data_IF_571148901466
#
_entry.id   IF_571148901466
#
_cell.length_a   1.000
_cell.length_b   1.000
_cell.length_c   1.000
_cell.angle_alpha   90.00
_cell.angle_beta   90.00
_cell.angle_gamma   90.00
#
_symmetry.space_group_name_H-M   'P 1'
#
loop_
_entity.id
_entity.type
_entity.pdbx_description
1 polymer ?
#
# COMPACT_ATOMS: atom_id res chain seq x y z
N UNK A 1 -30.47 13.42 21.65
CA UNK A 1 -30.81 12.86 20.58
C UNK A 1 -29.71 11.26 20.92
N UNK A 2 -30.03 10.89 22.03
CA UNK A 2 -29.44 9.12 21.88
C UNK A 2 -30.33 8.03 21.11
N UNK A 3 -29.79 7.36 19.84
CA UNK A 3 -30.06 6.84 19.30
C UNK A 3 -29.30 5.32 19.84
N UNK A 4 -30.05 4.82 20.23
CA UNK A 4 -29.83 3.06 20.53
C UNK A 4 -29.55 2.15 19.15
N UNK A 5 -28.36 2.15 18.99
CA UNK A 5 -27.56 2.17 18.17
C UNK A 5 -27.38 0.06 18.81
N UNK A 6 -28.33 -0.85 18.66
CA UNK A 6 -28.95 -1.64 19.33
C UNK A 6 -27.27 -2.54 18.61
N UNK A 7 -25.96 -2.75 19.32
CA UNK A 7 -25.22 -3.60 18.90
C UNK A 7 -25.94 -4.98 18.67
N UNK A 8 -25.58 -5.44 16.98
CA UNK A 8 -26.00 -6.90 16.82
C UNK A 8 -24.96 -7.25 17.12
N UNK A 9 -24.25 -8.59 18.28
CA UNK A 9 -23.31 -9.23 18.07
C UNK A 9 -23.16 -10.17 17.40
N UNK A 10 -22.75 -9.40 16.18
CA UNK A 10 -23.17 -10.60 14.37
C UNK A 10 -21.55 -10.51 14.65
N UNK A 11 -20.28 -11.59 15.31
CA UNK A 11 -18.89 -11.51 15.33
C UNK A 11 -18.40 -11.75 13.79
N UNK A 12 -17.74 -10.60 13.33
CA UNK A 12 -17.58 -10.67 11.98
C UNK A 12 -17.17 -11.30 11.17
N UNK A 13 -16.93 -12.20 11.99
CA UNK A 13 -16.29 -13.61 11.42
C UNK A 13 -14.53 -12.94 10.98
N UNK A 14 -13.96 -14.73 10.24
CA UNK A 14 -12.39 -14.69 9.96
C UNK A 14 -12.48 -13.78 8.57
N UNK A 15 -11.53 -12.38 8.55
CA UNK A 15 -11.26 -11.85 7.11
C UNK A 15 -10.00 -12.13 6.78
N UNK A 16 -9.96 -12.34 5.73
CA UNK A 16 -8.81 -12.49 4.72
C UNK A 16 -8.76 -11.26 3.91
N UNK A 17 -6.61 -11.64 4.62
CA UNK A 17 -5.59 -10.17 3.63
C UNK A 17 -5.05 -10.64 3.27
N UNK A 18 -5.44 -10.50 1.51
CA UNK A 18 -4.34 -10.57 0.61
C UNK A 18 -3.50 -9.81 0.04
N UNK A 19 -2.25 -10.16 -0.08
CA UNK A 19 -1.22 -9.26 -0.30
C UNK A 19 -0.38 -8.98 -1.70
N UNK A 20 -0.34 -8.38 -2.91
CA UNK A 20 0.37 -8.61 -3.66
C UNK A 20 1.47 -7.87 -3.03
N UNK A 21 2.78 -8.46 -3.22
CA UNK A 21 4.02 -8.61 -2.77
C UNK A 21 4.16 -8.56 -1.38
N UNK A 22 3.97 -10.05 -0.86
CA UNK A 22 3.87 -10.89 0.59
C UNK A 22 4.81 -11.11 1.33
N UNK A 23 6.00 -10.97 0.12
CA UNK A 23 7.20 -11.39 0.77
C UNK A 23 8.32 -9.73 1.10
N UNK A 24 7.48 -8.12 0.72
CA UNK A 24 8.20 -7.35 0.64
C UNK A 24 8.08 -6.94 2.06
N UNK A 25 9.13 -5.97 2.49
CA UNK A 25 9.22 -5.57 3.63
C UNK A 25 8.16 -4.81 4.45
N UNK A 26 7.34 -4.16 4.49
CA UNK A 26 5.69 -3.66 4.74
C UNK A 26 5.05 -4.46 4.72
N UNK A 27 4.71 -5.71 4.10
CA UNK A 27 3.90 -6.76 3.93
C UNK A 27 4.55 -7.98 5.33
N UNK A 28 5.50 -8.23 5.26
CA UNK A 28 6.12 -9.61 6.49
C UNK A 28 6.47 -8.85 7.28
N UNK A 29 7.13 -7.72 7.97
CA UNK A 29 6.91 -6.94 9.11
C UNK A 29 4.96 -6.74 9.68
N UNK A 30 4.61 -6.36 8.49
CA UNK A 30 3.06 -6.27 8.96
C UNK A 30 2.63 -7.65 9.82
N UNK A 31 2.61 -8.99 9.02
CA UNK A 31 2.29 -10.35 9.27
C UNK A 31 2.93 -11.05 10.57
N UNK A 32 3.95 -10.57 10.38
CA UNK A 32 4.81 -11.10 11.39
C UNK A 32 4.20 -10.08 12.64
N UNK A 33 4.21 -8.76 12.74
CA UNK A 33 3.88 -7.87 14.02
C UNK A 33 2.36 -8.37 14.38
N UNK A 34 1.36 -8.91 13.52
CA UNK A 34 0.03 -9.30 13.81
C UNK A 34 0.30 -10.54 14.72
N UNK A 35 1.07 -11.38 13.96
CA UNK A 35 1.69 -12.48 14.86
C UNK A 35 1.82 -12.82 16.74
N UNK A 36 2.76 -11.87 16.67
CA UNK A 36 3.56 -11.43 17.87
C UNK A 36 2.54 -10.71 18.58
N UNK A 37 1.68 -9.76 17.77
CA UNK A 37 0.54 -9.24 18.93
C UNK A 37 -0.53 -9.93 19.31
N UNK A 38 -0.74 -10.85 18.64
CA UNK A 38 -1.76 -12.24 19.05
C UNK A 38 -1.10 -13.52 20.36
N UNK A 39 -0.20 -13.33 20.29
CA UNK A 39 1.06 -14.39 21.61
C UNK A 39 0.83 -13.19 22.44
N UNK A 40 0.86 -11.94 22.24
CA UNK A 40 1.01 -10.80 23.26
C UNK A 40 2.80 -10.39 23.61
N UNK A 41 3.50 -10.73 22.92
CA UNK A 41 5.07 -10.59 22.66
C UNK A 41 5.56 -9.14 22.37
N UNK A 42 4.51 -8.65 21.81
CA UNK A 42 4.97 -7.01 21.38
C UNK A 42 3.36 -6.38 21.45
N UNK A 43 4.03 -4.94 22.31
CA UNK A 43 2.62 -3.85 21.68
C UNK A 43 1.98 -3.55 20.97
N UNK A 44 0.42 -3.75 21.38
CA UNK A 44 -0.58 -2.94 20.07
C UNK A 44 -0.17 -1.40 19.87
N UNK A 45 1.17 -0.75 19.67
CA UNK A 45 1.18 0.57 19.51
C UNK A 45 0.93 1.14 18.58
N UNK A 46 0.35 2.71 18.39
CA UNK A 46 0.45 2.79 16.73
C UNK A 46 -0.88 2.75 15.31
N UNK A 47 -1.57 1.51 16.44
CA UNK A 47 -2.82 0.94 15.82
C UNK A 47 -4.13 2.22 16.11
N UNK A 48 -4.77 2.33 14.75
CA UNK A 48 -5.65 3.55 15.03
C UNK A 48 -7.15 2.68 14.98
N UNK A 49 -7.32 1.45 15.31
CA UNK A 49 -8.47 0.65 15.72
C UNK A 49 -8.13 -0.14 16.57
N UNK A 50 -6.76 -0.16 17.65
CA UNK A 50 -6.84 -1.11 18.84
C UNK A 50 -5.73 0.30 19.32
N UNK A 51 -6.06 1.26 19.74
CA UNK A 51 -5.58 2.33 20.66
C UNK A 51 -5.32 1.95 21.85
N UNK A 52 -3.70 2.05 21.98
CA UNK A 52 -2.76 2.10 23.47
C UNK A 52 -3.99 2.63 24.47
N UNK A 53 -3.71 1.91 25.55
CA UNK A 53 -4.63 2.77 26.77
C UNK A 53 -4.07 4.12 27.24
N UNK A 54 -2.27 4.39 26.65
CA UNK A 54 -1.58 5.41 26.93
C UNK A 54 -2.23 6.70 26.09
N UNK A 55 -2.68 6.25 25.29
CA UNK A 55 -3.23 7.81 24.47
C UNK A 55 -4.97 7.98 24.78
N UNK A 56 -5.24 9.20 25.33
CA UNK A 56 -6.54 9.38 25.43
C UNK A 56 -7.03 9.98 24.19
N UNK A 57 -7.53 8.95 23.32
CA UNK A 57 -8.14 9.20 22.40
C UNK A 57 -9.62 8.44 22.24
N UNK A 58 -10.47 8.64 21.50
CA UNK A 58 -11.67 7.85 21.35
C UNK A 58 -11.16 6.37 20.28
N UNK A 59 -12.41 6.00 20.92
CA UNK A 59 -11.64 4.28 20.11
C UNK A 59 -12.38 4.32 19.24
N UNK A 60 -11.73 4.22 18.08
CA UNK A 60 -12.42 3.92 16.80
C UNK A 60 -13.33 2.88 16.65
N UNK A 61 -13.22 2.09 17.16
CA UNK A 61 -13.76 0.55 17.62
C UNK A 61 -15.04 0.83 18.42
N UNK A 62 -14.96 2.11 19.27
CA UNK A 62 -16.95 2.66 19.85
C UNK A 62 -17.41 2.64 18.84
N UNK A 63 -16.92 3.32 17.81
CA UNK A 63 -17.93 4.38 16.30
C UNK A 63 -17.95 2.99 15.80
N UNK A 64 -17.61 1.92 15.16
CA UNK A 64 -17.25 0.95 13.77
C UNK A 64 -16.81 -0.04 14.34
N UNK A 65 -17.73 -1.21 13.66
CA UNK A 65 -16.93 -2.81 13.76
C UNK A 65 -16.00 -3.21 12.87
N UNK A 66 -14.76 -3.62 13.94
CA UNK A 66 -13.47 -4.09 12.89
C UNK A 66 -13.06 -5.17 13.11
N UNK A 67 -12.98 -6.23 12.13
CA UNK A 67 -12.10 -7.71 12.06
C UNK A 67 -11.20 -7.56 13.36
N UNK A 68 -11.36 -8.54 14.76
CA UNK A 68 -9.99 -8.45 15.42
C UNK A 68 -9.22 -9.06 14.85
N UNK A 69 -7.81 -8.52 15.58
CA UNK A 69 -6.38 -9.29 14.82
C UNK A 69 -6.28 -10.41 14.70
N UNK A 70 -7.35 -11.55 15.90
CA UNK A 70 -7.16 -12.78 15.91
C UNK A 70 -8.18 -13.70 14.63
N UNK A 71 -8.63 -12.63 14.31
CA UNK A 71 -9.75 -12.88 12.68
C UNK A 71 -8.90 -13.25 11.46
N UNK A 72 -7.74 -12.25 11.74
CA UNK A 72 -7.34 -12.26 10.32
C UNK A 72 -6.47 -13.57 9.60
N UNK A 73 -6.37 -13.51 8.66
CA UNK A 73 -5.87 -14.78 8.01
C UNK A 73 -5.25 -13.72 6.41
N UNK A 74 -4.13 -14.32 6.47
CA UNK A 74 -3.11 -13.88 5.81
C UNK A 74 -2.40 -14.80 4.05
N UNK A 75 -2.46 -14.42 3.15
CA UNK A 75 -2.29 -14.87 2.10
C UNK A 75 -1.59 -13.93 1.08
N UNK A 76 -1.18 -14.26 0.02
CA UNK A 76 -0.65 -13.11 -0.92
C UNK A 76 0.08 -13.91 -2.23
N UNK A 77 0.64 -13.21 -3.28
CA UNK A 77 1.34 -13.28 -4.33
C UNK A 77 2.95 -12.35 -4.16
N UNK A 78 3.90 -13.10 -4.61
CA UNK A 78 5.25 -12.58 -4.31
C UNK A 78 6.43 -13.47 -6.00
N UNK A 79 7.14 -12.69 -6.63
CA UNK A 79 7.86 -12.86 -6.79
C UNK A 79 9.16 -13.72 -6.90
N UNK A 80 9.30 -14.24 -5.28
CA UNK A 80 9.71 -15.22 -4.41
C UNK A 80 8.96 -16.11 -3.97
N UNK A 81 9.31 -17.21 -3.60
CA UNK A 81 8.39 -18.31 -3.22
C UNK A 81 9.41 -18.62 -1.68
N UNK A 82 10.00 -17.92 -1.03
CA UNK A 82 10.57 -17.87 -0.13
C UNK A 82 9.11 -17.80 1.13
N UNK A 83 9.21 -18.45 2.35
CA UNK A 83 8.26 -18.25 3.40
C UNK A 83 8.29 -17.16 4.11
N UNK A 84 6.72 -16.72 4.38
CA UNK A 84 6.95 -15.45 5.45
C UNK A 84 7.74 -15.12 6.59
N UNK A 85 8.65 -16.56 7.06
CA UNK A 85 9.33 -16.41 8.14
C UNK A 85 10.93 -15.79 7.14
N UNK A 86 11.11 -16.48 6.51
CA UNK A 86 12.55 -16.71 5.51
C UNK A 86 12.56 -14.58 4.96
N UNK A 87 11.52 -13.93 4.62
CA UNK A 87 11.52 -13.01 4.51
C UNK A 87 11.74 -11.97 5.24
N UNK A 88 10.63 -12.19 6.57
CA UNK A 88 11.16 -11.49 7.89
C UNK A 88 12.16 -11.16 8.74
N UNK A 89 12.57 -12.09 8.56
CA UNK A 89 14.30 -12.36 9.01
C UNK A 89 15.46 -11.84 8.19
N UNK A 90 15.13 -11.64 6.15
CA UNK A 90 15.77 -11.26 5.69
C UNK A 90 15.78 -8.84 5.76
N UNK A 91 14.31 -8.95 6.07
CA UNK A 91 14.21 -7.52 5.88
C UNK A 91 14.56 -7.04 7.96
N UNK A 92 14.90 -7.90 8.72
CA UNK A 92 15.55 -7.58 9.37
C UNK A 92 14.59 -6.67 10.45
N UNK A 93 13.53 -6.16 10.62
CA UNK A 93 12.88 -5.32 10.95
C UNK A 93 12.55 -5.66 12.77
N UNK A 94 11.92 -7.19 12.59
CA UNK A 94 11.95 -8.03 14.09
C UNK A 94 13.42 -8.84 14.50
N UNK A 95 13.79 -9.01 14.98
CA UNK A 95 14.62 -9.42 15.92
C UNK A 95 14.80 -10.69 15.68
N UNK A 96 15.50 -11.99 15.04
CA UNK A 96 15.49 -13.22 14.85
C UNK A 96 15.28 -14.21 16.25
N UNK A 97 14.95 -13.68 17.56
CA UNK A 97 14.53 -14.49 18.38
C UNK A 97 13.53 -14.44 18.53
N UNK A 98 13.00 -12.95 18.58
CA UNK A 98 11.65 -12.63 18.13
C UNK A 98 10.55 -13.37 17.39
N UNK A 99 10.97 -13.27 16.22
CA UNK A 99 10.30 -14.02 14.94
C UNK A 99 10.61 -15.90 15.10
N UNK A 100 11.45 -16.16 15.79
CA UNK A 100 11.57 -17.40 16.10
C UNK A 100 10.20 -17.55 17.00
N UNK A 101 9.74 -17.24 18.05
CA UNK A 101 8.20 -17.34 18.56
C UNK A 101 6.91 -17.51 18.04
N UNK A 102 7.04 -17.18 16.70
CA UNK A 102 6.07 -17.04 14.79
C UNK A 102 6.64 -17.67 14.45
N UNK A 103 7.55 -18.52 14.83
CA UNK A 103 8.06 -19.23 13.19
C UNK A 103 6.69 -19.92 12.53
N UNK A 104 6.30 -20.82 12.96
CA UNK A 104 5.69 -21.64 12.73
C UNK A 104 4.65 -21.24 11.93
N UNK A 105 3.85 -20.52 12.23
CA UNK A 105 3.10 -19.43 11.81
C UNK A 105 3.42 -18.62 10.61
N UNK A 106 4.23 -18.11 10.37
CA UNK A 106 5.21 -17.62 9.02
C UNK A 106 5.59 -18.73 8.13
N UNK A 107 5.98 -19.76 8.66
CA UNK A 107 6.59 -20.56 7.88
C UNK A 107 5.32 -20.98 6.95
N UNK A 108 4.34 -21.34 7.46
CA UNK A 108 2.76 -21.30 6.88
C UNK A 108 2.14 -20.64 6.09
N UNK A 109 2.75 -19.56 5.79
CA UNK A 109 2.14 -18.66 5.08
C UNK A 109 2.98 -18.74 3.43
N UNK A 110 2.97 -19.04 2.80
CA UNK A 110 3.78 -19.11 1.49
C UNK A 110 3.31 -18.25 0.23
N UNK A 111 3.99 -17.24 -0.67
CA UNK A 111 3.29 -16.93 -1.64
C UNK A 111 2.51 -17.74 -2.42
N UNK A 112 1.65 -17.00 -3.30
CA UNK A 112 1.11 -17.65 -5.17
C UNK A 112 2.09 -16.55 -5.88
N UNK A 113 2.33 -17.53 -7.02
CA UNK A 113 3.07 -16.88 -8.34
C UNK A 113 2.45 -15.78 -8.65
N UNK A 114 2.68 -14.40 -8.81
CA UNK A 114 2.65 -13.03 -8.81
C UNK A 114 2.59 -13.35 -10.60
N UNK A 115 1.85 -12.45 -10.73
CA UNK A 115 1.23 -12.09 -11.69
C UNK A 115 2.10 -10.66 -12.29
N UNK A 116 3.16 -10.53 -13.29
CA UNK A 116 4.30 -9.43 -13.35
C UNK A 116 5.38 -9.20 -14.65
N UNK A 117 5.35 -8.51 -15.22
CA UNK A 117 6.11 -7.84 -16.16
C UNK A 117 7.45 -6.97 -16.04
N UNK A 118 8.38 -7.34 -16.49
CA UNK A 118 9.56 -7.15 -16.13
C UNK A 118 9.13 -5.17 -17.25
N UNK A 119 8.67 -5.07 -18.16
CA UNK A 119 8.42 -3.91 -18.72
C UNK A 119 8.06 -2.76 -17.72
N UNK A 120 7.08 -3.14 -16.44
CA UNK A 120 6.28 -2.30 -15.72
C UNK A 120 7.30 -1.95 -14.29
N UNK A 121 8.26 -3.01 -13.90
CA UNK A 121 9.54 -2.80 -13.39
C UNK A 121 10.77 -3.47 -13.61
N UNK A 122 11.58 -2.58 -13.96
CA UNK A 122 12.37 -2.96 -14.86
C UNK A 122 13.57 -3.86 -14.06
N UNK A 123 13.79 -3.00 -12.66
CA UNK A 123 14.64 -3.77 -11.60
C UNK A 123 14.33 -4.51 -10.43
N UNK A 124 13.46 -5.08 -10.95
CA UNK A 124 12.95 -6.21 -10.35
C UNK A 124 13.51 -7.88 -11.15
N UNK A 125 13.34 -8.33 -9.84
CA UNK A 125 13.81 -10.19 -10.45
C UNK A 125 12.78 -10.82 -9.68
N UNK A 126 12.61 -11.99 -10.45
CA UNK A 126 11.65 -12.90 -9.82
C UNK A 126 11.11 -14.03 -10.37
N UNK A 127 11.23 -15.42 -10.13
CA UNK A 127 11.04 -16.24 -10.82
C UNK A 127 9.54 -17.12 -10.86
N UNK A 128 8.67 -16.63 -9.73
CA UNK A 128 7.77 -17.35 -8.80
C UNK A 128 6.34 -16.44 -9.48
N UNK A 129 6.24 -16.68 -10.95
CA UNK A 129 5.30 -15.48 -11.43
C UNK A 129 4.59 -16.50 -12.27
N UNK A 130 3.41 -16.14 -12.28
CA UNK A 130 2.36 -16.76 -13.73
C UNK A 130 2.59 -17.41 -15.00
N UNK A 131 2.13 -18.42 -15.64
CA UNK A 131 2.52 -18.66 -17.00
C UNK A 131 2.22 -17.64 -17.59
N UNK A 132 2.57 -17.06 -18.75
CA UNK A 132 2.11 -16.13 -19.96
C UNK A 132 1.03 -16.94 -21.01
N UNK A 133 1.40 -18.01 -21.47
CA UNK A 133 1.03 -18.68 -22.49
C UNK A 133 -0.91 -18.05 -23.02
N UNK A 134 -1.30 -17.87 -21.52
CA UNK A 134 -3.02 -17.30 -21.31
C UNK A 134 -3.09 -15.63 -21.06
N UNK A 135 -1.91 -15.14 -22.03
CA UNK A 135 -2.10 -13.51 -21.50
C UNK A 135 -2.60 -12.43 -20.96
N UNK A 136 -2.82 -12.46 -20.48
CA UNK A 136 -3.84 -11.08 -19.65
C UNK A 136 -4.80 -11.49 -18.95
N UNK A 137 -5.80 -12.16 -19.79
CA UNK A 137 -7.04 -13.43 -19.64
C UNK A 137 -6.58 -14.29 -18.67
N UNK A 138 -5.74 -15.35 -18.81
CA UNK A 138 -5.12 -16.27 -18.04
C UNK A 138 -4.86 -16.00 -16.64
N UNK A 139 -4.01 -14.56 -16.66
CA UNK A 139 -3.63 -14.23 -15.09
C UNK A 139 -4.67 -13.83 -14.85
N UNK A 140 -5.83 -13.20 -15.12
CA UNK A 140 -6.44 -12.69 -14.10
C UNK A 140 -7.47 -14.36 -13.95
N UNK A 141 -7.51 -14.79 -14.51
CA UNK A 141 -8.48 -15.89 -14.22
C UNK A 141 -7.51 -16.98 -12.85
N UNK A 142 -6.19 -16.72 -13.34
CA UNK A 142 -5.31 -16.93 -12.13
C UNK A 142 -5.51 -16.40 -11.00
N UNK A 143 -5.53 -14.88 -10.84
CA UNK A 143 -5.95 -14.25 -9.26
C UNK A 143 -7.06 -14.90 -8.82
N UNK A 144 -8.36 -14.54 -10.13
CA UNK A 144 -9.56 -15.20 -9.37
C UNK A 144 -9.30 -16.55 -8.22
N UNK A 145 -8.86 -17.17 -9.03
CA UNK A 145 -8.67 -18.72 -8.54
C UNK A 145 -8.14 -18.95 -7.27
N UNK A 146 -7.05 -18.08 -6.82
CA UNK A 146 -6.52 -17.69 -5.61
C UNK A 146 -7.10 -17.49 -4.52
N UNK A 147 -7.59 -16.32 -5.21
CA UNK A 147 -8.49 -15.53 -4.21
C UNK A 147 -9.90 -16.10 -3.81
N UNK A 148 -10.42 -17.09 -4.92
CA UNK A 148 -11.72 -17.83 -4.61
C UNK A 148 -11.04 -18.73 -3.92
N UNK A 149 -10.02 -20.19 -3.95
CA UNK A 149 -9.68 -21.32 -2.70
C UNK A 149 -9.15 -20.54 -1.90
N UNK A 150 -8.46 -19.77 -1.68
CA UNK A 150 -8.19 -18.76 -0.31
C UNK A 150 -9.06 -19.05 0.61
N UNK A 151 -10.24 -17.83 0.00
CA UNK A 151 -11.60 -17.77 0.77
C UNK A 151 -12.50 -19.45 1.40
N UNK A 152 -12.30 -19.81 0.26
CA UNK A 152 -12.81 -21.12 1.10
C UNK A 152 -12.55 -22.20 1.57
N UNK A 153 -10.79 -22.14 1.10
CA UNK A 153 -9.67 -22.96 1.93
C UNK A 153 -9.81 -22.60 3.71
N UNK A 154 -10.57 -21.20 3.47
CA UNK A 154 -9.78 -21.02 5.28
C UNK A 154 -11.49 -20.96 5.41
N UNK A 155 -12.44 -20.55 4.98
CA UNK A 155 -13.96 -20.51 5.62
C UNK A 155 -14.12 -19.02 6.02
N UNK A 156 -13.59 -18.20 5.33
CA UNK A 156 -13.43 -16.92 4.97
C UNK A 156 -15.24 -15.97 5.18
N UNK A 157 -15.53 -15.35 5.74
CA UNK A 157 -16.85 -14.31 5.67
C UNK A 157 -16.40 -13.66 4.61
N UNK A 158 -15.20 -12.70 4.45
CA UNK A 158 -14.61 -11.64 3.90
C UNK A 158 -13.31 -11.68 3.05
N UNK A 159 -12.75 -11.13 2.39
CA UNK A 159 -11.40 -11.15 1.47
C UNK A 159 -11.58 -9.37 1.48
N UNK A 160 -10.28 -9.00 1.56
CA UNK A 160 -9.64 -7.18 1.44
C UNK A 160 -8.07 -7.50 0.45
N UNK A 161 -8.33 -7.24 -0.49
CA UNK A 161 -6.83 -7.16 -1.37
C UNK A 161 -5.84 -6.01 -0.82
N UNK A 162 -4.82 -6.25 -0.83
CA UNK A 162 -3.89 -5.00 -0.33
C UNK A 162 -2.63 -5.14 -1.18
N UNK A 163 -2.70 -3.82 -2.50
CA UNK A 163 -1.66 -4.12 -2.73
C UNK A 163 -0.41 -2.72 -2.24
N UNK A 164 0.74 -3.68 -1.93
CA UNK A 164 2.27 -3.35 -1.10
C UNK A 164 3.29 -3.62 -2.24
N UNK A 165 2.88 -3.91 -3.65
CA UNK A 165 4.04 -4.03 -4.78
C UNK A 165 4.81 -2.88 -4.73
N UNK A 166 5.78 -3.31 -5.32
CA UNK A 166 6.78 -1.96 -5.60
C UNK A 166 5.73 -1.40 -6.97
N UNK A 167 6.84 0.08 -7.14
CA UNK A 167 6.01 0.78 -8.02
C UNK A 167 6.39 0.50 -9.14
N UNK A 168 4.88 0.34 -10.20
CA UNK A 168 5.20 0.32 -11.85
C UNK A 168 5.52 1.76 -12.14
N UNK A 169 5.98 1.16 -13.74
CA UNK A 169 6.63 2.56 -14.35
C UNK A 169 5.59 3.74 -14.00
N UNK A 170 5.61 4.92 -14.51
CA UNK A 170 5.06 6.09 -15.12
C UNK A 170 4.41 5.51 -16.57
N UNK A 171 3.12 5.50 -16.66
CA UNK A 171 2.19 5.56 -17.66
C UNK A 171 1.08 6.33 -18.10
N UNK A 172 0.74 7.37 -19.24
CA UNK A 172 -0.30 7.69 -19.30
C UNK A 172 -1.05 7.10 -19.75
N UNK A 173 -2.56 7.37 -19.40
CA UNK A 173 -3.49 7.00 -19.74
C UNK A 173 -4.09 6.89 -21.32
N UNK A 174 -4.40 5.88 -21.69
CA UNK A 174 -5.04 5.77 -22.97
C UNK A 174 -6.44 5.06 -23.39
N UNK A 175 -6.68 5.29 -24.35
CA UNK A 175 -8.19 4.83 -24.73
C UNK A 175 -8.90 3.26 -23.92
N UNK A 176 -8.00 2.55 -23.45
CA UNK A 176 -7.88 1.40 -23.43
C UNK A 176 -8.56 1.84 -21.70
N UNK A 177 -8.15 2.84 -21.09
CA UNK A 177 -8.18 2.64 -19.70
C UNK A 177 -9.70 3.78 -19.48
N UNK A 178 -10.21 3.94 -20.26
CA UNK A 178 -11.26 5.11 -20.22
C UNK A 178 -12.81 4.23 -20.07
N UNK A 179 -13.09 3.46 -20.60
CA UNK A 179 -14.34 2.62 -21.04
C UNK A 179 -13.69 0.90 -20.22
N UNK A 180 -14.67 0.87 -20.10
CA UNK A 180 -14.95 -1.03 -18.99
C UNK A 180 -14.77 -1.93 -20.63
N UNK A 181 -15.83 -1.71 -21.50
CA UNK A 181 -15.58 -2.14 -22.55
C UNK A 181 -13.86 -2.24 -23.17
N UNK A 182 -13.27 -1.13 -23.36
CA UNK A 182 -11.81 -0.75 -24.19
C UNK A 182 -11.32 -1.69 -23.16
N UNK A 183 -11.59 -1.80 -21.90
CA UNK A 183 -10.60 -2.37 -20.83
C UNK A 183 -10.52 -3.73 -21.39
N UNK A 184 -11.48 -4.22 -21.44
CA UNK A 184 -11.92 -5.88 -21.81
C UNK A 184 -11.40 -6.13 -22.97
N UNK A 185 -11.63 -5.15 -24.16
CA UNK A 185 -11.20 -5.53 -25.52
C UNK A 185 -9.51 -5.53 -25.14
N UNK A 186 -8.69 -4.80 -23.93
CA UNK A 186 -7.51 -4.63 -24.01
C UNK A 186 -6.99 -5.94 -23.17
N UNK A 187 -7.67 -6.40 -22.29
CA UNK A 187 -7.50 -7.69 -22.25
C UNK A 187 -7.45 -8.81 -23.05
N UNK A 188 -8.47 -9.04 -24.13
CA UNK A 188 -8.10 -10.17 -25.27
C UNK A 188 -7.08 -9.69 -25.89
N UNK A 189 -6.77 -8.47 -26.15
CA UNK A 189 -5.56 -8.01 -27.28
C UNK A 189 -4.23 -8.25 -26.11
N UNK A 190 -4.36 -8.48 -25.22
CA UNK A 190 -2.98 -8.05 -24.34
C UNK A 190 -2.36 -7.28 -24.85
N UNK A 191 -3.31 -5.93 -24.56
CA UNK A 191 -2.70 -4.71 -24.22
C UNK A 191 -1.53 -3.92 -23.50
N UNK A 192 -0.45 -3.54 -24.10
CA UNK A 192 0.21 -3.11 -22.77
C UNK A 192 0.00 -2.15 -22.04
N UNK A 193 -1.01 -1.51 -22.22
CA UNK A 193 -1.61 -0.48 -21.15
C UNK A 193 -2.24 -0.85 -20.10
N UNK A 194 -2.34 -2.43 -20.54
CA UNK A 194 -2.53 -3.09 -19.21
C UNK A 194 -2.04 -3.80 -18.21
N UNK A 195 -1.49 -2.95 -16.67
CA UNK A 195 -0.70 -3.13 -16.28
C UNK A 195 -1.19 -4.63 -15.21
N UNK A 196 0.21 -4.71 -14.44
CA UNK A 196 -0.14 -6.07 -13.82
C UNK A 196 -0.89 -5.74 -12.24
N UNK A 197 -1.08 -4.29 -11.93
CA UNK A 197 -1.82 -3.82 -10.99
C UNK A 197 -2.91 -3.58 -11.55
N UNK A 198 -3.56 -3.23 -12.95
CA UNK A 198 -4.75 -3.03 -13.24
C UNK A 198 -5.43 -4.61 -13.40
N UNK A 199 -4.28 -5.74 -13.55
CA UNK A 199 -4.90 -7.34 -13.74
C UNK A 199 -5.29 -7.66 -12.44
N UNK A 200 -4.89 -7.19 -11.09
CA UNK A 200 -5.16 -7.73 -9.78
C UNK A 200 -6.58 -7.14 -9.15
N UNK A 201 -6.34 -5.73 -9.57
CA UNK A 201 -7.57 -4.48 -9.30
C UNK A 201 -8.75 -5.26 -10.24
N UNK A 202 -9.01 -5.76 -11.34
CA UNK A 202 -9.92 -5.94 -12.11
C UNK A 202 -10.50 -7.45 -11.85
N UNK A 203 -9.71 -8.52 -11.50
CA UNK A 203 -10.06 -9.92 -10.74
C UNK A 203 -10.70 -9.27 -9.33
N UNK A 204 -10.47 -8.48 -8.69
CA UNK A 204 -10.41 -8.05 -7.72
C UNK A 204 -12.41 -7.43 -7.56
N UNK A 205 -12.43 -6.41 -8.58
CA UNK A 205 -13.68 -6.19 -8.39
C UNK A 205 -14.83 -7.04 -9.48
N UNK A 206 -14.29 -8.25 -9.89
CA UNK A 206 -14.91 -9.25 -11.01
C UNK A 206 -15.72 -9.88 -9.52
N UNK A 207 -15.31 -10.28 -8.51
CA UNK A 207 -15.50 -10.74 -7.02
C UNK A 207 -15.86 -10.60 -6.24
N UNK A 208 -16.36 -9.03 -6.00
CA UNK A 208 -16.87 -8.25 -5.01
C UNK A 208 -15.77 -7.65 -4.11
N UNK A 209 -14.55 -8.48 -4.15
CA UNK A 209 -13.61 -8.44 -3.23
C UNK A 209 -13.03 -6.89 -3.02
N UNK A 210 -13.23 -6.03 -1.81
CA UNK A 210 -12.90 -4.80 -1.24
C UNK A 210 -11.09 -4.23 -1.82
N UNK A 211 -10.65 -3.26 -1.88
CA UNK A 211 -9.40 -3.51 -2.36
C UNK A 211 -8.33 -1.94 -1.54
N UNK A 212 -7.56 -2.27 -1.30
CA UNK A 212 -6.60 -0.63 -1.23
C UNK A 212 -5.21 -0.90 -1.43
N UNK A 213 -5.06 0.51 -2.52
CA UNK A 213 -3.54 0.33 -3.24
C UNK A 213 -2.77 0.94 -2.51
N UNK A 214 -1.57 0.55 -1.58
CA UNK A 214 -0.51 1.37 -1.35
C UNK A 214 0.77 1.46 -1.92
N UNK A 215 0.53 1.19 -3.55
CA UNK A 215 1.50 1.94 -4.43
C UNK A 215 0.99 3.02 -5.21
N UNK A 216 1.76 3.70 -6.06
CA UNK A 216 1.47 4.40 -6.35
C UNK A 216 1.29 4.50 -8.28
N UNK A 217 1.32 3.00 -8.17
CA UNK A 217 0.71 2.65 -9.66
C UNK A 217 -0.31 3.08 -10.19
N UNK A 218 -0.36 2.91 -11.29
CA UNK A 218 -1.85 3.32 -11.74
C UNK A 218 -2.72 2.54 -11.71
N UNK A 219 -3.78 2.61 -11.03
CA UNK A 219 -4.73 1.58 -10.65
C UNK A 219 -6.22 2.14 -10.84
N UNK A 220 -6.35 3.30 -10.69
CA UNK A 220 -7.66 4.27 -10.41
C UNK A 220 -8.19 4.83 -12.01
N UNK A 221 -7.87 3.88 -12.86
CA UNK A 221 -8.32 4.40 -14.10
C UNK A 221 -9.92 4.26 -14.15
N UNK A 222 -10.94 5.09 -14.99
CA UNK A 222 -12.20 5.08 -14.65
C UNK A 222 -12.85 3.96 -15.49
N UNK A 223 -12.37 2.71 -16.29
CA UNK A 223 -12.59 1.80 -16.19
C UNK A 223 -13.07 0.80 -15.64
N UNK A 224 -11.91 0.71 -14.26
CA UNK A 224 -11.42 0.00 -13.22
C UNK A 224 -12.70 0.66 -12.03
N UNK A 225 -13.02 1.91 -12.64
CA UNK A 225 -13.71 2.63 -11.31
C UNK A 225 -15.11 2.26 -11.76
N UNK A 226 -15.66 2.61 -12.87
CA UNK A 226 -16.72 2.09 -13.36
C UNK A 226 -17.20 0.65 -13.13
N UNK A 227 -16.09 -0.48 -13.20
CA UNK A 227 -16.29 -1.78 -12.68
C UNK A 227 -16.77 -1.83 -11.67
N UNK A 228 -15.65 -1.64 -10.79
CA UNK A 228 -16.04 -1.37 -8.93
C UNK A 228 -17.62 -1.05 -8.43
N UNK A 229 -17.83 0.53 -9.00
CA UNK A 229 -18.83 0.83 -8.56
C UNK A 229 -20.64 -0.22 -9.67
N UNK A 230 -20.03 -0.63 -10.34
CA UNK A 230 -21.25 -1.60 -10.96
C UNK A 230 -21.49 -2.46 -10.46
N UNK A 231 -20.36 -2.74 -9.57
CA UNK A 231 -20.18 -4.54 -8.73
C UNK A 231 -20.18 -4.26 -7.50
N UNK A 232 -20.44 -2.92 -6.93
CA UNK A 232 -20.58 -2.25 -5.27
C UNK A 232 -19.20 -2.99 -4.90
N UNK A 233 -17.77 -2.36 -5.35
CA UNK A 233 -16.59 -2.94 -4.74
C UNK A 233 -16.20 -1.91 -4.34
N UNK A 234 -16.12 -1.56 -2.58
CA UNK A 234 -15.27 -0.36 -1.91
C UNK A 234 -13.51 -0.57 -2.73
N UNK A 235 -13.19 0.56 -2.75
CA UNK A 235 -11.50 0.70 -2.76
C UNK A 235 -10.98 1.94 -2.59
N UNK A 236 -9.74 2.12 -2.05
CA UNK A 236 -9.65 3.11 -1.99
C UNK A 236 -7.71 3.03 -2.24
N UNK A 237 -6.76 4.17 -2.05
CA UNK A 237 -5.69 4.47 -2.28
C UNK A 237 -4.94 4.71 -3.52
N UNK A 238 -3.95 5.40 -3.55
CA UNK A 238 -3.41 5.82 -4.54
C UNK A 238 -1.41 6.05 -4.03
N UNK A 239 -1.41 5.93 -2.92
CA UNK A 239 -0.08 5.39 -2.31
C UNK A 239 -0.27 5.60 -0.69
N UNK A 240 0.76 4.88 0.17
CA UNK A 240 0.44 4.65 1.14
C UNK A 240 1.01 5.93 2.03
N UNK A 241 0.19 6.41 3.08
CA UNK A 241 1.15 7.71 3.79
C UNK A 241 1.42 7.48 4.81
N UNK A 242 2.74 6.94 4.80
CA UNK A 242 3.64 6.55 5.44
C UNK A 242 5.15 7.42 5.63
N UNK A 243 6.18 7.45 6.58
CA UNK A 243 7.25 7.78 6.46
C UNK A 243 7.10 9.62 6.18
N UNK A 244 8.08 10.15 4.85
CA UNK A 244 7.79 11.26 4.54
C UNK A 244 6.16 11.87 4.31
N UNK A 245 5.50 11.18 3.49
CA UNK A 245 4.36 11.49 2.83
C UNK A 245 3.52 12.04 4.45
N UNK A 246 3.48 10.79 5.81
CA UNK A 246 2.72 11.12 6.71
C UNK A 246 2.85 12.47 7.43
N UNK A 247 4.35 12.36 7.49
CA UNK A 247 4.72 14.23 8.22
C UNK A 247 4.42 14.98 7.05
N UNK A 248 4.71 14.99 6.20
CA UNK A 248 4.37 16.00 5.15
C UNK A 248 2.91 16.45 4.75
N UNK A 249 1.57 15.15 5.12
CA UNK A 249 0.27 15.48 5.41
C UNK A 249 0.04 16.30 6.67
N UNK A 250 0.90 15.94 7.82
CA UNK A 250 0.53 16.14 9.44
C UNK A 250 1.16 17.89 9.32
N UNK A 251 2.16 18.05 8.98
CA UNK A 251 2.79 19.27 9.00
C UNK A 251 2.33 20.48 7.88
N UNK A 252 1.93 19.97 7.33
CA UNK A 252 0.54 21.26 5.82
C UNK A 252 -0.65 21.34 6.76
N UNK A 253 -0.98 20.71 7.20
CA UNK A 253 -2.74 20.89 8.27
C UNK A 253 -2.10 21.43 9.17
N UNK A 254 -1.13 21.23 9.76
CA UNK A 254 -1.10 22.62 11.27
C UNK A 254 -0.58 23.95 10.30
N UNK A 255 0.85 23.93 9.33
CA UNK A 255 0.35 25.07 8.47
C UNK A 255 -0.82 25.99 7.84
N UNK A 256 -1.56 25.23 7.50
CA UNK A 256 -2.70 25.47 6.74
C UNK A 256 -3.70 26.21 8.76
N UNK A 257 -4.32 25.57 9.46
CA UNK A 257 -4.71 25.77 10.42
C UNK A 257 -4.20 27.01 11.19
N UNK A 258 -2.54 27.72 11.37
CA UNK A 258 -2.28 28.69 11.51
C UNK A 258 -1.93 29.52 10.67
N UNK A 259 -2.66 29.33 10.02
CA UNK A 259 -2.87 30.55 8.40
C UNK A 259 -1.48 31.06 7.45
N UNK A 260 -0.66 30.22 8.22
CA UNK A 260 1.18 30.14 7.49
C UNK A 260 1.12 29.66 5.97
N UNK A 261 1.49 30.53 5.21
CA UNK A 261 1.75 30.29 3.62
C UNK A 261 2.80 29.47 3.38
N UNK A 262 3.01 28.19 2.72
CA UNK A 262 4.44 27.54 2.43
C UNK A 262 4.99 27.88 1.29
N UNK A 263 6.06 28.87 1.03
CA UNK A 263 6.49 29.10 0.00
C UNK A 263 6.64 28.80 -0.85
N UNK A 264 7.31 27.15 -0.18
CA UNK A 264 8.34 26.43 -0.80
C UNK A 264 8.83 25.18 0.21
N UNK A 265 9.04 23.95 -0.61
CA UNK A 265 8.76 22.33 -0.34
C UNK A 265 10.08 22.18 -0.77
N UNK A 266 11.18 22.08 0.14
CA UNK A 266 12.13 21.28 -0.93
C UNK A 266 12.22 19.67 -0.21
N UNK A 267 12.22 19.04 -0.52
CA UNK A 267 12.13 16.78 -0.47
C UNK A 267 12.91 16.38 -0.95
N UNK A 268 13.95 15.50 -0.18
CA UNK A 268 14.87 14.66 -0.51
C UNK A 268 14.75 13.20 0.28
N UNK A 269 15.14 12.17 -0.18
CA UNK A 269 14.44 10.81 0.19
C UNK A 269 15.61 9.73 -0.27
N UNK A 270 16.12 9.25 0.61
CA UNK A 270 17.13 8.57 0.41
C UNK A 270 17.08 6.76 0.92
N UNK A 271 16.80 5.96 -0.12
CA UNK A 271 16.46 4.28 0.04
C UNK A 271 17.70 3.30 -0.49
N UNK A 272 17.82 2.38 0.46
CA UNK A 272 18.54 1.49 0.00
C UNK A 272 18.24 -0.08 0.07
N UNK A 273 16.69 0.12 -0.15
CA UNK A 273 15.96 -1.46 -0.21
C UNK A 273 15.33 -1.54 -1.49
N UNK A 274 14.68 -2.51 -2.02
CA UNK A 274 14.14 -2.80 -3.30
C UNK A 274 13.49 -1.62 -3.83
N UNK A 275 12.83 -1.64 -2.96
CA UNK A 275 11.98 0.22 -3.90
C UNK A 275 12.78 0.95 -3.62
N UNK A 276 13.62 1.58 -3.25
CA UNK A 276 14.76 2.29 -3.42
C UNK A 276 15.66 2.11 -4.64
N UNK A 277 15.44 0.38 -5.26
CA UNK A 277 16.46 0.08 -6.12
C UNK A 277 15.45 0.34 -7.44
N UNK A 278 13.96 -0.06 -7.16
CA UNK A 278 13.25 0.19 -8.27
C UNK A 278 13.07 1.85 -8.81
N UNK A 279 12.98 2.22 -7.67
CA UNK A 279 12.78 3.78 -8.10
C UNK A 279 13.88 4.73 -8.96
N UNK A 280 15.18 3.54 -8.64
CA UNK A 280 16.41 4.07 -9.39
C UNK A 280 15.80 4.59 -11.17
N UNK A 281 15.36 3.58 -11.49
CA UNK A 281 14.82 3.73 -12.96
C UNK A 281 13.75 4.69 -13.07
N UNK A 282 14.40 5.97 -13.79
CA UNK A 282 13.96 6.90 -13.66
C UNK A 282 11.80 7.12 -14.35
N UNK A 283 11.60 6.07 -14.89
CA UNK A 283 10.41 5.90 -15.20
C UNK A 283 9.01 5.78 -13.75
N UNK A 284 9.90 5.06 -13.26
CA UNK A 284 9.32 4.34 -11.79
C UNK A 284 9.11 5.87 -10.87
N UNK A 285 10.31 5.86 -10.81
CA UNK A 285 10.52 7.40 -9.85
C UNK A 285 9.96 8.75 -10.39
N UNK A 286 9.54 8.42 -11.58
CA UNK A 286 8.85 9.64 -12.19
C UNK A 286 7.23 9.68 -11.26
N UNK A 287 6.67 8.14 -11.21
CA UNK A 287 5.02 7.99 -11.10
C UNK A 287 5.33 8.16 -9.22
N UNK A 288 6.50 7.82 -8.74
CA UNK A 288 6.33 8.19 -6.81
C UNK A 288 6.34 9.45 -6.91
N UNK A 289 7.85 10.21 -7.44
CA UNK A 289 7.12 11.87 -7.26
C UNK A 289 5.87 12.82 -7.49
N UNK A 290 5.24 12.19 -8.37
CA UNK A 290 4.19 13.15 -9.55
C UNK A 290 2.94 12.80 -7.78
N UNK A 291 2.94 11.37 -7.14
CA UNK A 291 2.22 11.11 -6.53
C UNK A 291 2.50 11.84 -4.94
N UNK A 292 3.45 11.74 -4.56
CA UNK A 292 4.35 12.99 -3.95
C UNK A 292 4.11 13.89 -4.14
N UNK A 293 4.01 15.01 -4.95
CA UNK A 293 3.35 16.66 -5.37
C UNK A 293 2.39 16.92 -5.66
N UNK A 294 1.65 16.08 -5.54
CA UNK A 294 0.16 16.08 -5.68
C UNK A 294 -0.77 16.63 -4.51
N UNK A 295 0.02 15.96 -3.47
CA UNK A 295 -0.52 15.68 -2.25
C UNK A 295 -0.40 17.45 -1.90
N UNK A 296 0.37 17.92 -1.38
CA UNK A 296 1.04 19.24 -1.05
C UNK A 296 -0.25 20.83 -1.07
N UNK A 297 -0.65 20.71 -2.38
CA UNK A 297 -1.54 21.80 -2.57
C UNK A 297 -2.99 21.87 -2.02
N UNK A 298 -3.67 20.23 -2.28
CA UNK A 298 -4.78 20.16 -1.57
C UNK A 298 -5.01 20.01 -0.46
N UNK A 299 -3.50 19.80 0.53
CA UNK A 299 -3.55 19.89 1.89
C UNK A 299 -3.62 21.61 2.73
N UNK A 300 -2.88 22.43 1.86
CA UNK A 300 -2.04 23.61 2.26
C UNK A 300 -3.48 24.13 1.97
N UNK A 301 -4.11 24.46 0.48
CA UNK A 301 -5.32 24.66 0.30
C UNK A 301 -4.49 25.49 -0.74
N UNK A 302 -3.59 26.07 -1.36
CA UNK A 302 -3.11 27.01 -2.50
C UNK A 302 -1.97 26.24 -3.16
N UNK A 303 -1.46 26.95 -4.23
CA UNK A 303 -0.36 26.15 -4.74
C UNK A 303 1.13 26.38 -4.59
N UNK A 304 2.17 25.21 -4.39
CA UNK A 304 3.75 25.96 -3.90
C UNK A 304 4.08 25.67 -4.79
N UNK A 305 4.13 26.84 -5.78
CA UNK A 305 5.23 27.02 -6.61
C UNK A 305 6.78 26.48 -6.48
N UNK A 306 7.59 26.34 -5.80
CA UNK A 306 8.23 26.12 -5.49
C UNK A 306 8.37 24.66 -4.57
N UNK A 307 8.07 23.49 -5.25
CA UNK A 307 8.01 22.43 -4.77
C UNK A 307 8.32 21.24 -4.99
N UNK A 308 9.59 20.66 -4.55
CA UNK A 308 10.57 19.59 -5.61
C UNK A 308 10.70 18.36 -4.38
N UNK A 309 10.26 17.41 -5.19
CA UNK A 309 10.54 16.04 -4.57
C UNK A 309 11.52 15.41 -5.15
N UNK A 310 12.90 14.58 -4.40
CA UNK A 310 13.94 14.12 -4.99
C UNK A 310 13.89 12.76 -4.50
N UNK A 311 14.41 12.16 -4.89
CA UNK A 311 14.32 9.86 -4.56
C UNK A 311 15.62 9.49 -5.01
N UNK A 312 16.45 9.25 -4.21
CA UNK A 312 17.83 8.52 -4.40
C UNK A 312 17.76 7.41 -3.72
N UNK A 313 18.18 6.13 -4.84
CA UNK A 313 18.82 5.38 -4.58
C UNK A 313 20.27 5.24 -3.55
N UNK A 314 20.07 4.54 -2.41
CA UNK A 314 21.50 4.62 -1.24
C UNK A 314 21.65 3.52 -0.76
N UNK A 315 22.36 2.48 -1.34
CA UNK A 315 22.79 0.91 -0.33
C UNK A 315 22.83 1.00 0.70
N UNK A 316 23.78 1.79 1.03
CA UNK A 316 24.40 1.88 2.56
C UNK A 316 23.24 1.93 3.51
N UNK A 317 22.16 2.61 3.30
CA UNK A 317 20.92 2.69 3.93
C UNK A 317 20.05 1.50 4.38
N UNK A 318 19.97 0.35 3.83
CA UNK A 318 19.22 -1.10 3.85
C UNK A 318 17.70 -0.45 3.84
N UNK A 319 16.95 -0.95 4.30
CA UNK A 319 15.55 -1.01 4.51
C UNK A 319 15.10 0.42 5.65
N UNK A 320 16.32 0.82 6.31
CA UNK A 320 15.81 2.24 6.43
C UNK A 320 15.84 3.49 5.51
N UNK A 321 14.35 3.94 5.78
CA UNK A 321 14.22 5.31 5.04
C UNK A 321 14.79 6.65 5.93
N UNK A 322 15.68 7.66 4.90
CA UNK A 322 16.08 8.60 5.28
C UNK A 322 15.20 10.05 4.46
N UNK A 323 14.64 10.83 5.58
CA UNK A 323 14.21 12.38 4.31
C UNK A 323 14.55 13.58 4.67
N UNK A 324 14.73 14.10 4.22
CA UNK A 324 14.99 15.63 4.62
C UNK A 324 14.33 16.55 3.65
N UNK A 325 13.71 17.55 4.74
CA UNK A 325 12.49 18.54 4.46
C UNK A 325 12.79 19.97 4.63
N UNK A 326 13.19 20.56 3.32
CA UNK A 326 13.42 21.93 3.89
C UNK A 326 11.95 22.65 3.37
N UNK A 327 11.68 23.68 4.35
CA UNK A 327 10.30 24.42 3.71
C UNK A 327 10.08 25.74 4.64
N UNK A 328 10.30 26.37 3.25
CA UNK A 328 10.02 28.21 3.42
C UNK A 328 8.43 28.74 3.85
N UNK A 329 8.63 29.10 4.23
CA UNK A 329 6.96 29.70 5.58
C UNK A 329 7.06 31.02 5.01
N UNK A 330 5.95 31.84 4.78
CA UNK A 330 5.63 33.12 5.29
C UNK A 330 4.73 33.30 6.83
N UNK A 331 4.98 34.29 7.58
CA UNK A 331 4.04 34.42 8.54
C UNK A 331 3.23 35.70 8.93
N UNK A 332 3.53 36.25 9.66
CA UNK A 332 2.91 37.39 10.00
C UNK A 332 3.77 38.70 9.25
N UNK A 333 2.99 39.41 8.60
CA UNK A 333 3.61 40.58 7.93
C UNK A 333 4.26 39.67 6.43
N UNK A 334 4.24 38.82 6.10
CA UNK A 334 4.79 38.11 5.37
C UNK A 334 6.45 37.76 5.79
N UNK A 335 6.68 37.76 6.88
CA UNK A 335 7.82 37.83 7.77
C UNK A 335 9.02 36.09 6.73
N UNK A 336 9.65 35.80 6.59
CA UNK A 336 9.99 34.62 6.32
C UNK A 336 10.21 34.00 7.28
N UNK A 337 10.17 32.70 7.85
CA UNK A 337 10.66 31.11 8.44
C UNK A 337 10.57 30.09 7.68
N UNK A 338 11.58 29.06 7.80
CA UNK A 338 11.93 28.16 7.40
C UNK A 338 11.77 27.09 8.56
N UNK A 339 11.58 25.88 8.52
CA UNK A 339 11.52 25.00 8.94
C UNK A 339 12.58 23.22 8.33
N UNK A 340 13.08 22.61 9.15
CA UNK A 340 13.87 21.83 8.71
C UNK A 340 13.37 20.49 9.47
N UNK A 341 13.07 19.38 8.40
CA UNK A 341 12.68 18.04 9.30
C UNK A 341 13.84 17.21 8.44
N UNK A 342 14.54 16.15 9.36
CA UNK A 342 15.49 15.24 9.25
C UNK A 342 14.40 13.99 9.59
N UNK A 343 14.02 13.17 8.80
CA UNK A 343 12.95 11.68 9.40
C UNK A 343 13.67 10.80 9.24
N UNK A 344 14.28 9.96 10.15
CA UNK A 344 14.74 8.10 9.72
C UNK A 344 13.77 7.61 10.35
N UNK A 345 12.94 6.14 9.30
CA UNK A 345 12.31 5.37 9.76
C UNK A 345 12.86 4.32 8.98
#
# INVERSE_FOLDING_TARGET
LQSSFAHNEEHMGRLGVVIIGLNGAVASTLVAGVALMKKGLVPRRAMLTEPDDAVNAEKLTDLLQFASLEDLVFGGWDLNDESLYEASLKHGVFRADELQEVKAELEAVRPWPAVFSREYAQNLQGRHVVATDGGHRGQIEAIKRDLTTFKEKHGLRRVVLVNLASTEKWMERTAVHETLEGFEKGIESNDPGVSPTMRYMYAANSLGVPHANFAPSLANVPALRIQAENNGVPYCGMDGKTGQTLVKTAMASMLRLRRLMVDGWYSVNFLGNNDGLVLDDPASNQTKIRSKASVLDSVVGHKVENHQVHIHYYKPRGDAKEAWDNIDISGFCGQPMQMKINFLC
#
